data_IF_004253828340
#
_entry.id   IF_004253828340
#
_cell.length_a   1.000
_cell.length_b   1.000
_cell.length_c   1.000
_cell.angle_alpha   90.00
_cell.angle_beta   90.00
_cell.angle_gamma   90.00
#
_symmetry.space_group_name_H-M   'P 1'
#
loop_
_entity.id
_entity.type
_entity.pdbx_description
1 polymer ?
#
# COMPACT_ATOMS: atom_id res chain seq x y z
N UNK A 1 59.80 27.44 6.81
CA UNK A 1 61.30 26.93 7.61
C UNK A 1 60.56 27.73 8.88
N UNK A 2 60.17 26.80 10.52
CA UNK A 2 59.94 27.61 11.41
C UNK A 2 58.38 28.20 11.27
N UNK A 3 57.12 28.03 12.45
CA UNK A 3 57.55 27.67 13.81
C UNK A 3 56.26 26.42 14.81
N UNK A 4 56.85 25.58 15.50
CA UNK A 4 55.41 25.07 15.79
C UNK A 4 54.69 25.58 16.55
N UNK A 5 53.37 24.59 16.48
CA UNK A 5 52.49 25.09 17.83
C UNK A 5 51.41 24.02 18.53
N UNK A 6 52.42 24.16 19.80
CA UNK A 6 52.00 23.01 20.60
C UNK A 6 49.99 23.44 21.09
N UNK A 7 49.42 22.20 20.80
CA UNK A 7 47.89 22.04 20.93
C UNK A 7 47.83 21.30 22.20
N UNK A 8 47.66 21.57 23.59
CA UNK A 8 47.34 21.04 25.00
C UNK A 8 45.68 20.71 24.67
N UNK A 9 45.23 19.85 24.69
CA UNK A 9 44.11 19.50 25.29
C UNK A 9 43.64 18.38 25.97
N UNK A 10 43.58 18.28 27.53
CA UNK A 10 42.79 17.73 28.46
C UNK A 10 42.08 15.98 28.18
N UNK A 11 42.82 15.09 28.69
CA UNK A 11 42.01 13.98 29.07
C UNK A 11 40.92 14.27 29.70
N UNK A 12 39.21 13.46 28.86
CA UNK A 12 38.65 13.43 29.45
C UNK A 12 38.77 11.25 30.38
N UNK A 13 38.47 11.25 31.35
CA UNK A 13 38.31 9.79 31.89
C UNK A 13 36.65 9.48 31.96
N UNK A 14 36.49 9.03 30.91
CA UNK A 14 34.65 8.37 31.78
C UNK A 14 34.89 7.15 31.53
N UNK A 15 34.31 7.21 33.02
CA UNK A 15 33.90 6.48 33.80
C UNK A 15 32.41 5.58 33.36
N UNK A 16 32.85 4.10 32.59
CA UNK A 16 31.68 3.61 31.90
C UNK A 16 30.93 2.81 33.35
N UNK A 17 30.15 3.16 33.64
CA UNK A 17 29.16 2.47 34.70
C UNK A 17 28.55 1.42 33.90
N UNK A 18 28.26 0.30 33.69
CA UNK A 18 27.95 -1.09 32.96
C UNK A 18 26.70 -0.92 34.11
N UNK A 19 25.66 -0.62 33.74
CA UNK A 19 24.66 -0.83 34.31
C UNK A 19 23.87 -2.40 33.96
N UNK A 20 24.45 -3.52 34.21
CA UNK A 20 23.55 -4.89 33.78
C UNK A 20 22.45 -4.55 34.80
N UNK A 21 21.02 -4.02 33.86
CA UNK A 21 20.06 -4.19 34.25
C UNK A 21 19.27 -5.58 33.08
N UNK A 22 19.53 -6.03 34.25
CA UNK A 22 18.74 -7.59 34.40
C UNK A 22 17.55 -7.72 33.87
N UNK A 23 17.08 -7.57 32.51
CA UNK A 23 15.89 -7.86 32.53
C UNK A 23 15.73 -9.15 32.73
N UNK A 24 14.32 -8.92 33.99
CA UNK A 24 13.66 -9.97 34.23
C UNK A 24 12.69 -10.33 33.04
N UNK A 25 12.82 -11.34 31.91
CA UNK A 25 12.22 -12.04 31.73
C UNK A 25 10.91 -12.55 32.10
N UNK A 26 9.50 -11.44 32.04
CA UNK A 26 8.42 -11.50 32.25
C UNK A 26 8.21 -13.01 31.63
N UNK A 27 8.13 -14.28 31.88
CA UNK A 27 6.95 -14.97 31.36
C UNK A 27 5.70 -14.43 31.69
N UNK A 28 4.51 -13.92 31.10
CA UNK A 28 3.76 -13.53 31.29
C UNK A 28 2.73 -14.53 30.52
N UNK A 29 2.06 -15.11 30.83
CA UNK A 29 0.91 -16.33 30.59
C UNK A 29 -0.26 -15.46 29.69
N UNK A 30 -0.11 -13.93 29.66
CA UNK A 30 -1.11 -13.47 29.18
C UNK A 30 -1.38 -13.61 27.72
N UNK A 31 -2.42 -13.69 27.08
CA UNK A 31 -2.45 -13.80 25.95
C UNK A 31 -2.61 -12.07 25.41
N UNK A 32 -2.91 -12.49 23.68
CA UNK A 32 -2.69 -11.01 22.96
C UNK A 32 -3.43 -9.65 23.69
N UNK A 33 -2.93 -8.64 23.86
CA UNK A 33 -3.41 -7.48 24.33
C UNK A 33 -4.99 -6.98 23.87
N UNK A 34 -5.76 -6.49 24.00
CA UNK A 34 -7.12 -6.33 23.73
C UNK A 34 -6.64 -5.04 23.81
N UNK A 35 -7.49 -4.35 22.29
CA UNK A 35 -7.60 -3.36 21.82
C UNK A 35 -9.51 -3.10 21.61
N UNK A 36 -10.02 -1.71 22.35
CA UNK A 36 -11.18 -1.69 21.78
C UNK A 36 -11.33 -1.26 20.39
N UNK A 37 -12.65 -1.80 19.83
CA UNK A 37 -12.87 -1.43 18.43
C UNK A 37 -12.87 0.11 18.27
N UNK A 38 -13.31 0.75 19.04
CA UNK A 38 -13.39 2.38 19.07
C UNK A 38 -12.16 2.81 18.98
N UNK A 39 -10.77 2.18 19.21
CA UNK A 39 -9.60 2.59 18.89
C UNK A 39 -8.60 1.89 18.10
N UNK A 40 -9.90 1.22 17.09
CA UNK A 40 -9.14 0.35 15.68
C UNK A 40 -9.64 1.92 14.40
N UNK A 41 -8.66 2.59 14.65
CA UNK A 41 -9.08 3.90 13.52
C UNK A 41 -8.54 3.69 12.30
N UNK A 42 -8.40 3.65 11.15
CA UNK A 42 -7.68 3.42 10.23
C UNK A 42 -6.61 4.42 10.09
N UNK A 43 -5.69 4.53 9.66
CA UNK A 43 -4.68 5.97 9.30
C UNK A 43 -4.02 4.83 8.25
N UNK A 44 -3.22 6.02 7.72
CA UNK A 44 -2.42 6.17 6.45
C UNK A 44 -1.15 7.38 6.93
N UNK A 45 -0.06 6.39 6.69
CA UNK A 45 0.99 7.45 6.80
C UNK A 45 2.09 7.37 5.26
N UNK A 46 2.72 8.38 5.09
CA UNK A 46 3.60 8.60 3.87
C UNK A 46 4.99 8.29 4.86
N UNK A 47 5.90 7.03 4.42
CA UNK A 47 7.04 7.39 4.87
C UNK A 47 8.05 7.27 3.62
N UNK A 48 9.54 7.68 3.22
CA UNK A 48 10.03 7.72 1.78
C UNK A 48 9.43 8.47 1.10
N UNK A 49 9.93 8.20 -0.17
CA UNK A 49 10.06 8.88 -1.34
C UNK A 49 11.23 8.61 -2.40
N UNK A 50 10.94 8.91 -3.70
CA UNK A 50 12.26 8.99 -4.41
C UNK A 50 12.12 10.44 -4.79
N UNK A 51 13.14 11.18 -5.48
CA UNK A 51 13.40 11.78 -6.16
C UNK A 51 13.37 11.36 -7.94
N UNK A 52 12.64 11.43 -8.39
CA UNK A 52 12.10 10.94 -9.86
C UNK A 52 13.00 12.18 -10.76
N UNK A 53 13.61 11.25 -11.80
CA UNK A 53 14.32 12.27 -12.86
C UNK A 53 13.36 12.27 -14.00
N UNK A 54 13.92 13.28 -14.95
CA UNK A 54 13.10 13.38 -16.38
C UNK A 54 13.17 12.18 -17.01
N UNK A 55 14.41 10.98 -16.89
CA UNK A 55 14.55 10.18 -17.19
C UNK A 55 14.25 9.02 -16.56
N UNK A 56 13.54 8.76 -15.23
CA UNK A 56 13.33 7.74 -14.51
C UNK A 56 12.25 6.88 -15.29
N UNK A 57 12.29 5.75 -15.08
CA UNK A 57 11.59 4.99 -15.86
C UNK A 57 10.71 4.73 -14.89
N UNK A 58 9.18 4.45 -15.40
CA UNK A 58 8.08 4.18 -14.34
C UNK A 58 6.88 3.67 -15.35
N UNK A 59 5.80 3.46 -14.42
CA UNK A 59 4.66 2.43 -15.08
C UNK A 59 4.36 3.73 -16.20
N UNK A 60 3.50 3.16 -17.42
CA UNK A 60 3.17 4.40 -17.83
C UNK A 60 2.15 4.79 -17.42
N UNK A 61 2.41 6.24 -17.82
CA UNK A 61 1.41 7.45 -17.10
C UNK A 61 1.27 8.34 -18.04
N UNK A 62 0.04 9.37 -17.76
CA UNK A 62 0.04 10.45 -18.73
C UNK A 62 -0.30 12.01 -17.24
N UNK A 63 0.22 13.15 -18.06
CA UNK A 63 0.43 14.19 -17.54
C UNK A 63 -1.12 15.38 -17.87
N UNK A 64 -1.74 15.54 -16.81
CA UNK A 64 -3.05 16.31 -17.23
C UNK A 64 -2.99 17.81 -16.30
N UNK A 65 -4.05 18.56 -16.61
CA UNK A 65 -4.50 19.70 -15.93
C UNK A 65 -5.42 19.82 -15.71
N UNK A 66 -6.57 20.29 -14.71
CA UNK A 66 -7.24 20.87 -14.53
C UNK A 66 -8.03 22.30 -14.23
N UNK A 67 -8.45 23.62 -14.42
CA UNK A 67 -8.54 24.69 -13.71
C UNK A 67 -9.91 24.96 -13.28
N UNK A 68 -9.61 24.83 -11.31
CA UNK A 68 -10.25 24.82 -10.55
C UNK A 68 -10.66 26.48 -10.12
N UNK A 69 -12.02 26.59 -10.90
CA UNK A 69 -12.91 27.39 -11.72
C UNK A 69 -13.33 28.24 -10.10
N UNK A 70 -13.28 27.43 -9.02
CA UNK A 70 -13.39 28.13 -7.26
C UNK A 70 -12.80 29.44 -6.90
N UNK A 71 -10.98 29.29 -7.41
CA UNK A 71 -10.05 29.64 -6.70
C UNK A 71 -9.23 30.14 -8.53
N UNK A 72 -9.46 29.85 -9.74
CA UNK A 72 -8.54 30.09 -10.82
C UNK A 72 -7.46 29.47 -10.87
N UNK A 73 -7.19 28.68 -9.84
CA UNK A 73 -5.80 28.03 -9.97
C UNK A 73 -6.22 26.72 -11.12
N UNK A 74 -4.60 25.91 -12.06
CA UNK A 74 -4.47 24.93 -12.93
C UNK A 74 -3.64 24.02 -11.92
N UNK A 75 -4.35 22.97 -11.64
CA UNK A 75 -3.91 21.72 -10.67
C UNK A 75 -3.40 20.93 -11.94
N UNK A 76 -1.86 20.53 -11.72
CA UNK A 76 -1.42 19.62 -12.41
C UNK A 76 -1.42 18.20 -11.67
N UNK A 77 -2.11 17.12 -12.94
CA UNK A 77 -1.52 15.36 -12.13
C UNK A 77 -1.14 14.98 -12.77
N UNK A 78 -0.46 14.09 -12.97
CA UNK A 78 -0.36 12.05 -13.32
C UNK A 78 -1.11 11.20 -13.17
N UNK A 79 -1.86 10.51 -14.07
CA UNK A 79 -2.63 9.53 -14.18
C UNK A 79 -1.85 8.07 -14.82
N UNK A 80 -2.38 7.03 -13.61
CA UNK A 80 -1.43 5.88 -14.56
C UNK A 80 -2.24 5.78 -16.17
N UNK A 81 -1.80 4.71 -16.83
CA UNK A 81 -2.52 4.63 -18.11
C UNK A 81 -1.97 5.41 -19.43
N UNK A 82 -3.20 5.16 -20.56
CA UNK A 82 -3.06 5.78 -21.66
C UNK A 82 -3.69 7.29 -21.15
N UNK A 83 -3.60 8.58 -21.76
CA UNK A 83 -4.13 9.52 -21.75
C UNK A 83 -5.54 9.34 -22.68
N UNK A 84 -6.83 9.24 -22.14
CA UNK A 84 -8.19 8.45 -22.77
C UNK A 84 -8.11 10.03 -23.98
N UNK A 85 -8.00 11.17 -23.79
CA UNK A 85 -8.10 12.59 -24.92
C UNK A 85 -7.80 12.22 -26.01
N UNK A 86 -6.36 11.69 -25.64
CA UNK A 86 -5.60 11.59 -27.01
C UNK A 86 -4.76 10.29 -27.32
N UNK A 87 -4.96 8.81 -27.21
CA UNK A 87 -4.53 8.05 -27.21
C UNK A 87 -5.27 7.59 -28.07
N UNK A 88 -5.33 6.42 -29.51
CA UNK A 88 -5.83 5.61 -30.31
C UNK A 88 -5.57 4.69 -30.91
N UNK A 89 -6.40 3.70 -31.42
CA UNK A 89 -6.07 2.29 -31.66
C UNK A 89 -5.24 1.18 -30.53
N UNK A 90 -4.71 0.31 -30.46
CA UNK A 90 -3.88 -0.24 -29.72
C UNK A 90 -3.32 0.42 -28.44
N UNK A 91 -3.17 1.92 -28.46
CA UNK A 91 -2.06 2.26 -27.72
C UNK A 91 -3.18 3.22 -26.59
N UNK A 92 -4.26 3.17 -26.42
CA UNK A 92 -5.49 3.22 -25.73
C UNK A 92 -5.81 2.08 -24.62
N UNK A 93 -4.90 0.99 -24.99
CA UNK A 93 -5.33 0.23 -23.93
C UNK A 93 -4.03 -0.14 -23.46
N UNK A 94 -3.85 -0.21 -21.99
CA UNK A 94 -2.64 -0.08 -21.24
C UNK A 94 -2.89 -1.59 -20.20
N UNK A 95 -1.67 -2.06 -19.94
CA UNK A 95 -1.49 -3.23 -19.13
C UNK A 95 -0.95 -2.60 -18.43
N UNK A 96 -0.64 -2.77 -16.46
CA UNK A 96 0.33 -2.54 -16.12
C UNK A 96 0.79 -3.73 -15.71
N UNK A 97 1.74 -4.18 -15.52
CA UNK A 97 2.39 -5.14 -14.74
C UNK A 97 2.29 -5.16 -13.06
N UNK A 98 1.90 -5.91 -12.28
CA UNK A 98 1.33 -5.76 -11.03
C UNK A 98 2.06 -7.31 -10.32
N UNK A 99 3.62 -6.97 -9.45
CA UNK A 99 4.16 -7.77 -9.17
C UNK A 99 4.12 -8.27 -7.98
N UNK A 100 3.30 -9.36 -7.79
CA UNK A 100 2.40 -9.14 -5.88
C UNK A 100 3.45 -10.07 -5.53
N UNK A 101 4.09 -9.60 -4.23
CA UNK A 101 4.88 -10.73 -3.39
C UNK A 101 3.98 -11.08 -1.90
N UNK A 102 3.85 -12.12 -1.89
CA UNK A 102 3.41 -12.23 -0.22
C UNK A 102 4.40 -12.36 0.61
N UNK A 103 3.96 -11.19 1.75
CA UNK A 103 5.12 -11.68 2.91
C UNK A 103 4.69 -12.36 3.90
N UNK A 104 5.38 -13.72 4.65
CA UNK A 104 5.62 -14.05 5.41
C UNK A 104 5.80 -13.77 6.76
N UNK A 105 5.20 -13.03 7.72
CA UNK A 105 5.39 -12.32 8.94
C UNK A 105 5.50 -12.95 10.00
N UNK A 106 6.42 -13.29 10.77
CA UNK A 106 6.68 -13.83 12.28
C UNK A 106 6.82 -12.70 13.31
N UNK A 107 5.54 -12.50 14.45
CA UNK A 107 5.60 -12.55 15.34
C UNK A 107 5.11 -12.96 17.22
N UNK A 108 5.48 -12.58 17.73
CA UNK A 108 5.01 -13.26 18.97
C UNK A 108 4.85 -14.72 18.97
N UNK A 109 5.56 -15.51 18.14
CA UNK A 109 5.68 -16.72 18.12
C UNK A 109 3.94 -17.70 17.11
N UNK A 110 3.59 -16.15 16.47
CA UNK A 110 2.27 -16.39 15.52
C UNK A 110 2.68 -16.40 13.61
N UNK A 111 2.28 -16.98 12.57
CA UNK A 111 3.11 -16.61 11.68
C UNK A 111 1.48 -16.41 10.89
N UNK A 112 1.68 -14.76 9.83
CA UNK A 112 0.93 -14.35 9.31
C UNK A 112 1.71 -14.36 7.61
N UNK A 113 0.80 -15.45 6.43
CA UNK A 113 1.39 -15.80 6.08
C UNK A 113 0.33 -15.02 4.50
N UNK A 114 1.11 -14.10 3.66
CA UNK A 114 0.56 -13.52 2.62
C UNK A 114 -0.31 -14.15 1.24
N UNK A 115 0.20 -15.66 1.75
CA UNK A 115 -0.20 -16.63 0.25
C UNK A 115 -1.87 -16.60 1.49
N UNK A 116 -1.76 -17.18 2.27
CA UNK A 116 -3.36 -17.21 2.76
C UNK A 116 -4.53 -16.38 2.25
N UNK A 117 -3.87 -14.90 1.62
CA UNK A 117 -4.89 -14.45 1.14
C UNK A 117 -4.63 -14.02 -0.41
N UNK A 118 -3.84 -14.58 -1.18
CA UNK A 118 -3.22 -14.54 -2.90
C UNK A 118 -4.64 -14.91 -3.13
N UNK A 119 -4.77 -15.96 -3.20
CA UNK A 119 -6.26 -16.07 -4.07
C UNK A 119 -7.30 -15.60 -3.95
N UNK A 120 -8.03 -14.98 -2.54
CA UNK A 120 -8.63 -13.93 -2.68
C UNK A 120 -8.09 -12.63 -3.18
N UNK A 121 -7.24 -12.12 -3.25
CA UNK A 121 -7.03 -11.06 -3.49
C UNK A 121 -7.11 -10.96 -5.45
N UNK A 122 -6.12 -12.22 -5.88
CA UNK A 122 -6.47 -12.81 -7.75
C UNK A 122 -7.95 -12.64 -8.28
N UNK A 123 -8.92 -13.02 -6.95
CA UNK A 123 -10.15 -13.48 -7.27
C UNK A 123 -10.55 -11.91 -7.22
N UNK A 124 -10.20 -10.85 -6.44
CA UNK A 124 -10.92 -9.66 -6.23
C UNK A 124 -11.38 -8.76 -7.49
N UNK A 125 -11.79 -8.25 -7.67
CA UNK A 125 -12.39 -7.46 -8.71
C UNK A 125 -11.70 -6.33 -8.53
N UNK A 126 -10.11 -6.14 -8.53
CA UNK A 126 -8.85 -5.49 -8.42
C UNK A 126 -7.99 -6.17 -10.22
N UNK A 127 -8.64 -7.35 -9.88
CA UNK A 127 -7.44 -8.11 -10.57
C UNK A 127 -8.76 -8.94 -11.77
N UNK A 128 -9.70 -9.72 -11.08
CA UNK A 128 -10.79 -10.47 -11.91
C UNK A 128 -11.76 -9.97 -12.49
N UNK A 129 -12.25 -9.38 -13.94
CA UNK A 129 -12.54 -9.59 -14.90
C UNK A 129 -14.02 -9.99 -14.15
N UNK A 130 -15.17 -8.70 -14.73
CA UNK A 130 -16.53 -8.51 -14.12
C UNK A 130 -17.22 -7.95 -15.20
N UNK A 131 -18.63 -8.10 -15.17
CA UNK A 131 -19.44 -7.11 -15.91
C UNK A 131 -19.73 -6.26 -14.81
N UNK A 132 -19.62 -4.90 -15.10
CA UNK A 132 -19.74 -4.05 -13.93
C UNK A 132 -21.48 -3.26 -14.73
N UNK A 133 -21.68 -3.38 -16.22
CA UNK A 133 -22.17 -2.72 -16.33
C UNK A 133 -24.19 -3.35 -16.37
N UNK A 134 -24.07 -4.65 -15.79
CA UNK A 134 -25.34 -5.16 -15.62
C UNK A 134 -25.57 -5.30 -14.17
N UNK A 135 -24.75 -4.88 -13.26
CA UNK A 135 -25.24 -5.00 -11.77
C UNK A 135 -26.16 -4.25 -11.58
N UNK A 136 -26.86 -4.71 -10.03
CA UNK A 136 -28.06 -4.41 -9.53
C UNK A 136 -27.49 -2.17 -9.15
N UNK A 137 -26.30 -2.56 -9.29
CA UNK A 137 -25.85 -0.89 -8.34
C UNK A 137 -25.66 -0.10 -10.09
N UNK A 138 -26.07 -0.92 -11.47
CA UNK A 138 -25.14 -0.09 -12.65
C UNK A 138 -27.21 0.56 -12.75
N UNK A 139 -27.54 -0.60 -12.34
CA UNK A 139 -29.24 -0.70 -13.11
C UNK A 139 -30.69 -0.51 -12.06
N UNK A 140 -30.33 -0.86 -10.78
CA UNK A 140 -31.23 -0.55 -9.91
C UNK A 140 -32.12 0.65 -10.02
N UNK A 141 -32.58 1.00 -10.10
CA UNK A 141 -33.54 2.50 -9.32
C UNK A 141 -33.80 2.27 -8.09
N UNK A 142 -33.89 1.25 -6.91
CA UNK A 142 -34.30 0.85 -6.19
C UNK A 142 -33.17 0.94 -5.35
N UNK A 143 -31.39 0.81 -5.25
CA UNK A 143 -30.83 0.62 -4.59
C UNK A 143 -30.11 2.17 -3.85
N UNK A 144 -29.46 2.03 -2.78
CA UNK A 144 -29.24 2.72 -2.21
C UNK A 144 -29.23 3.98 -2.54
N UNK A 145 -28.28 4.18 -3.80
CA UNK A 145 -27.85 5.79 -4.13
C UNK A 145 -28.60 6.09 -5.48
N UNK A 146 -29.55 4.85 -5.79
CA UNK A 146 -30.31 5.03 -7.37
C UNK A 146 -29.66 4.14 -8.02
N UNK A 147 -29.87 3.96 -9.25
CA UNK A 147 -29.17 3.13 -10.75
C UNK A 147 -27.91 3.94 -10.71
N UNK A 148 -26.87 3.36 -11.02
CA UNK A 148 -25.83 3.78 -12.06
C UNK A 148 -26.10 4.88 -12.69
N UNK A 149 -25.28 5.87 -13.44
CA UNK A 149 -25.62 6.51 -14.41
C UNK A 149 -25.13 5.62 -16.32
N UNK A 150 -26.02 6.39 -17.19
CA UNK A 150 -25.48 6.02 -18.62
C UNK A 150 -23.93 5.61 -18.69
N UNK A 151 -23.40 5.87 -18.07
CA UNK A 151 -21.81 5.68 -18.28
C UNK A 151 -21.43 4.33 -17.54
N UNK A 152 -21.95 3.73 -16.63
CA UNK A 152 -22.38 2.39 -16.16
C UNK A 152 -22.80 1.42 -17.04
N UNK A 153 -24.28 1.80 -17.34
CA UNK A 153 -24.47 0.93 -18.28
C UNK A 153 -24.40 0.81 -19.65
N UNK A 154 -23.43 1.66 -20.29
CA UNK A 154 -22.83 1.39 -21.23
C UNK A 154 -21.43 0.83 -21.31
N UNK A 155 -21.11 0.05 -20.58
CA UNK A 155 -20.46 -0.94 -20.23
C UNK A 155 -21.33 -2.11 -20.00
N UNK A 156 -22.31 -2.85 -20.63
CA UNK A 156 -22.82 -3.86 -20.10
C UNK A 156 -22.33 -5.01 -20.84
N UNK A 157 -22.07 -6.03 -20.59
CA UNK A 157 -21.11 -6.73 -21.24
C UNK A 157 -20.09 -7.14 -21.77
N UNK A 158 -19.89 -6.14 -21.00
CA UNK A 158 -17.90 -5.86 -21.17
C UNK A 158 -17.44 -6.45 -19.89
N UNK A 159 -16.33 -7.53 -20.02
CA UNK A 159 -15.69 -8.07 -18.66
C UNK A 159 -14.57 -7.10 -18.33
N UNK A 160 -14.39 -6.59 -17.42
CA UNK A 160 -13.60 -5.64 -16.91
C UNK A 160 -13.11 -5.54 -15.56
N UNK A 161 -11.75 -4.91 -14.74
CA UNK A 161 -11.17 -5.06 -13.78
C UNK A 161 -12.07 -3.72 -13.25
N UNK A 162 -12.21 -3.40 -11.88
CA UNK A 162 -12.92 -2.11 -11.23
C UNK A 162 -12.54 -1.36 -11.75
N UNK A 163 -11.05 -1.15 -11.50
CA UNK A 163 -10.36 0.17 -11.95
C UNK A 163 -10.83 0.60 -13.10
N UNK A 164 -10.44 -0.52 -14.41
CA UNK A 164 -10.84 -0.27 -15.79
C UNK A 164 -12.36 0.14 -16.31
N UNK A 165 -13.04 -0.35 -15.38
CA UNK A 165 -14.42 -0.02 -15.72
C UNK A 165 -14.99 1.35 -14.97
N UNK A 166 -13.90 1.57 -13.84
CA UNK A 166 -13.97 3.31 -13.24
C UNK A 166 -13.31 4.37 -14.12
N UNK A 167 -12.04 4.03 -14.53
CA UNK A 167 -11.32 4.69 -15.58
C UNK A 167 -12.50 5.13 -16.85
N UNK A 168 -12.73 4.27 -17.65
CA UNK A 168 -13.95 4.25 -18.70
C UNK A 168 -15.00 5.17 -17.92
N UNK A 169 -15.82 5.30 -16.94
CA UNK A 169 -16.98 6.16 -16.68
C UNK A 169 -16.20 7.50 -16.46
N UNK A 170 -15.33 7.36 -16.16
CA UNK A 170 -14.79 8.97 -15.65
C UNK A 170 -14.26 9.61 -16.76
N UNK A 171 -14.06 8.40 -17.72
CA UNK A 171 -13.30 9.87 -19.18
C UNK A 171 -15.02 9.56 -20.15
N UNK A 172 -16.06 9.24 -19.67
CA UNK A 172 -16.74 8.87 -20.70
C UNK A 172 -16.24 8.05 -22.18
N UNK A 173 -15.19 6.84 -21.44
CA UNK A 173 -14.37 5.71 -22.65
C UNK A 173 -15.39 4.41 -22.75
N UNK A 174 -16.60 4.30 -22.60
CA UNK A 174 -17.37 3.47 -22.00
C UNK A 174 -18.03 2.69 -23.32
N UNK A 175 -18.78 1.76 -23.34
CA UNK A 175 -19.44 1.01 -24.60
C UNK A 175 -18.04 0.34 -25.57
N UNK A 176 -18.48 0.54 -26.64
CA UNK A 176 -17.20 0.46 -27.66
C UNK A 176 -16.08 0.66 -28.08
N UNK A 177 -15.99 1.83 -26.76
CA UNK A 177 -14.41 2.48 -26.94
C UNK A 177 -13.18 1.23 -26.33
N UNK A 178 -12.37 1.76 -27.20
CA UNK A 178 -11.05 0.37 -26.81
C UNK A 178 -10.02 0.92 -25.84
N UNK A 179 -10.58 1.96 -24.83
CA UNK A 179 -9.76 2.58 -24.01
C UNK A 179 -10.01 0.93 -22.18
N UNK A 180 -8.61 0.89 -22.26
CA UNK A 180 -8.41 0.12 -20.80
C UNK A 180 -7.48 0.12 -20.02
N UNK A 181 -7.59 0.09 -18.91
CA UNK A 181 -6.57 0.18 -17.88
C UNK A 181 -6.40 -1.18 -17.26
N UNK A 182 -5.50 -2.01 -17.56
CA UNK A 182 -5.58 -3.53 -17.05
C UNK A 182 -4.55 -3.61 -15.77
N UNK A 183 -4.05 -3.88 -15.00
CA UNK A 183 -3.32 -4.70 -14.05
C UNK A 183 -2.89 -6.23 -14.09
N UNK A 184 -2.29 -6.63 -15.12
CA UNK A 184 -2.02 -8.02 -15.32
C UNK A 184 -0.74 -8.38 -13.76
N UNK A 185 -1.71 -9.14 -12.70
CA UNK A 185 -0.92 -10.12 -11.58
C UNK A 185 0.06 -10.71 -12.02
N UNK A 186 1.42 -10.53 -11.82
CA UNK A 186 2.42 -11.74 -11.76
C UNK A 186 3.23 -12.12 -10.23
N UNK A 187 2.46 -12.79 -9.74
CA UNK A 187 3.37 -13.32 -8.56
C UNK A 187 4.83 -14.12 -8.17
N UNK A 188 5.26 -13.30 -7.04
CA UNK A 188 6.81 -13.24 -7.10
C UNK A 188 6.66 -14.36 -6.16
N UNK A 189 7.55 -15.23 -5.65
CA UNK A 189 8.28 -16.22 -4.62
C UNK A 189 8.07 -15.01 -3.53
N UNK A 190 7.38 -15.84 -2.30
CA UNK A 190 6.93 -15.33 -0.91
C UNK A 190 8.46 -14.87 -0.19
N UNK A 191 8.35 -13.58 0.58
CA UNK A 191 9.60 -13.53 1.27
C UNK A 191 9.41 -13.45 3.14
N UNK A 192 10.18 -14.19 4.05
CA UNK A 192 9.90 -14.08 5.16
C UNK A 192 10.37 -12.96 5.75
N UNK A 193 9.81 -12.26 6.97
CA UNK A 193 9.66 -11.06 7.91
C UNK A 193 9.92 -11.65 9.03
N UNK A 194 10.88 -11.76 10.31
CA UNK A 194 10.68 -12.18 11.24
C UNK A 194 11.28 -11.29 12.31
N UNK A 195 10.16 -10.60 12.55
CA UNK A 195 9.52 -8.80 13.18
C UNK A 195 10.47 -9.37 14.87
N UNK A 196 11.56 -8.92 15.42
CA UNK A 196 11.89 -8.46 17.04
C UNK A 196 10.81 -8.15 17.52
N UNK A 197 10.94 -8.53 19.00
CA UNK A 197 9.94 -8.74 19.87
C UNK A 197 9.82 -7.33 20.08
N UNK A 198 10.84 -6.47 20.52
CA UNK A 198 10.86 -4.76 20.15
C UNK A 198 10.51 -3.93 19.18
N UNK A 199 9.75 -4.62 18.55
CA UNK A 199 9.57 -3.87 16.80
C UNK A 199 8.24 -4.58 16.76
N UNK A 200 7.69 -5.55 17.28
CA UNK A 200 6.26 -5.99 16.82
C UNK A 200 5.59 -6.71 17.94
N UNK A 201 3.93 -6.97 17.99
CA UNK A 201 3.52 -7.71 18.91
C UNK A 201 2.43 -8.23 18.49
N UNK A 202 1.41 -8.52 19.12
CA UNK A 202 0.04 -9.47 19.23
C UNK A 202 -1.07 -8.56 20.15
N UNK A 203 -2.07 -8.25 18.96
CA UNK A 203 -3.14 -7.29 19.68
C UNK A 203 -4.65 -7.95 19.46
N UNK A 204 -5.32 -8.46 19.96
CA UNK A 204 -6.52 -8.70 19.44
C UNK A 204 -7.75 -7.76 19.53
N UNK A 205 -8.45 -7.74 18.55
CA UNK A 205 -9.45 -6.82 18.44
C UNK A 205 -10.95 -7.29 19.67
N UNK A 206 -11.59 -6.18 19.89
CA UNK A 206 -12.87 -6.38 21.03
C UNK A 206 -13.52 -7.69 20.36
N UNK A 207 -13.64 -8.38 19.02
CA UNK A 207 -14.27 -8.96 18.49
C UNK A 207 -13.81 -10.91 18.19
N UNK A 208 -12.17 -10.69 18.82
CA UNK A 208 -11.58 -11.84 19.00
C UNK A 208 -10.68 -12.16 18.16
N UNK A 209 -10.41 -11.23 17.25
CA UNK A 209 -9.63 -11.58 15.81
C UNK A 209 -8.01 -11.04 16.16
N UNK A 210 -7.13 -12.20 16.42
CA UNK A 210 -5.26 -11.55 16.41
C UNK A 210 -5.25 -11.17 15.15
N UNK A 211 -4.19 -10.29 15.36
CA UNK A 211 -3.10 -9.40 14.38
C UNK A 211 -1.73 -9.16 14.74
N UNK A 212 -1.05 -9.33 14.10
CA UNK A 212 0.43 -8.34 14.08
C UNK A 212 0.09 -7.39 13.95
N UNK A 213 0.93 -6.64 15.23
CA UNK A 213 1.08 -5.32 15.57
C UNK A 213 2.94 -4.56 15.12
N UNK A 214 2.49 -3.88 14.36
CA UNK A 214 4.15 -3.45 13.79
C UNK A 214 4.67 -2.55 14.28
N UNK A 215 6.04 -1.76 14.67
CA UNK A 215 6.30 -0.71 14.67
C UNK A 215 6.38 0.36 12.93
N UNK A 216 5.55 0.84 13.01
CA UNK A 216 5.57 1.54 11.18
C UNK A 216 7.20 2.01 10.49
N UNK A 217 7.99 2.65 11.17
CA UNK A 217 9.17 3.15 10.77
C UNK A 217 10.16 1.55 10.82
N UNK A 218 10.37 0.75 11.59
CA UNK A 218 10.70 -0.31 11.44
C UNK A 218 10.45 -1.33 10.22
N UNK A 219 8.59 -1.14 9.98
CA UNK A 219 8.56 -2.15 8.74
C UNK A 219 8.75 -1.33 7.79
N UNK A 220 8.53 -0.12 7.31
CA UNK A 220 8.83 0.82 6.36
C UNK A 220 10.08 0.41 5.48
N UNK A 221 11.20 0.89 6.43
CA UNK A 221 12.50 0.56 6.26
C UNK A 221 12.78 -0.74 5.44
N UNK A 222 12.03 -1.81 6.15
CA UNK A 222 11.97 -3.51 5.37
C UNK A 222 11.67 -3.61 3.80
N UNK A 223 10.01 -2.66 3.67
CA UNK A 223 9.73 -2.63 2.53
C UNK A 223 10.25 -2.08 1.29
N UNK A 224 10.90 -0.82 1.88
CA UNK A 224 11.89 -0.07 0.99
C UNK A 224 13.31 -0.55 0.64
N UNK A 225 13.83 -1.92 1.84
CA UNK A 225 14.82 -2.85 1.09
C UNK A 225 14.41 -3.58 0.09
N UNK A 226 12.73 -3.97 -0.31
CA UNK A 226 12.67 -4.81 -0.70
C UNK A 226 12.31 -3.66 -2.24
N UNK A 227 11.74 -2.49 -2.40
CA UNK A 227 11.42 -1.67 -3.27
C UNK A 227 13.04 -1.41 -3.92
N UNK A 228 13.78 -1.62 -3.53
CA UNK A 228 15.40 -1.25 -4.36
C UNK A 228 15.80 -2.62 -5.46
N UNK A 229 15.14 -3.62 -5.28
CA UNK A 229 14.88 -4.76 -6.16
C UNK A 229 14.10 -4.79 -6.73
N UNK A 230 12.87 -3.68 -6.87
CA UNK A 230 11.42 -4.07 -7.75
C UNK A 230 12.00 -3.65 -9.34
N UNK A 231 11.63 -4.04 -10.55
CA UNK A 231 11.40 -3.27 -11.38
C UNK A 231 10.23 -1.90 -11.47
N UNK A 232 10.99 -1.03 -11.73
CA UNK A 232 10.57 0.53 -11.53
C UNK A 232 9.01 0.41 -12.42
N UNK A 233 9.35 -0.58 -13.57
CA UNK A 233 8.35 -0.24 -14.41
C UNK A 233 7.04 -1.03 -14.64
N UNK A 234 7.32 -1.83 -13.70
CA UNK A 234 6.06 -2.56 -12.48
C UNK A 234 5.34 -2.00 -11.29
N UNK A 235 3.89 -2.51 -11.53
CA UNK A 235 3.69 -1.81 -9.67
C UNK A 235 3.72 -2.86 -8.66
N UNK A 236 5.09 -2.33 -7.21
CA UNK A 236 4.81 -3.74 -6.48
C UNK A 236 3.81 -3.62 -5.27
N UNK A 237 2.89 -4.81 -5.21
CA UNK A 237 2.20 -5.02 -4.19
C UNK A 237 3.24 -5.90 -3.15
N UNK A 238 3.32 -5.63 -1.78
CA UNK A 238 3.47 -6.84 -1.17
C UNK A 238 2.18 -6.52 -0.19
N UNK A 239 1.80 -8.16 0.08
CA UNK A 239 0.76 -8.50 0.37
C UNK A 239 0.70 -9.27 1.65
N UNK A 240 0.05 -8.83 2.29
CA UNK A 240 0.27 -9.48 3.98
C UNK A 240 -1.32 -9.64 4.30
N UNK A 241 -1.10 -10.83 5.55
CA UNK A 241 -2.58 -11.16 5.84
C UNK A 241 -2.57 -10.56 7.37
N UNK A 242 -3.69 -10.22 7.44
CA UNK A 242 -3.69 -9.65 9.39
C UNK A 242 -2.75 -8.80 9.93
N UNK A 243 -1.90 -7.99 8.98
CA UNK A 243 -0.79 -7.50 9.82
C UNK A 243 -1.08 -6.26 9.63
N UNK A 244 -1.43 -5.29 10.74
CA UNK A 244 -1.22 -3.57 11.24
C UNK A 244 -0.09 -2.99 11.69
N UNK A 245 -0.25 -1.46 11.34
CA UNK A 245 0.93 -0.98 12.25
C UNK A 245 0.42 0.31 12.96
N UNK A 246 1.66 0.44 13.60
CA UNK A 246 1.42 1.43 15.20
C UNK A 246 2.63 2.59 14.83
N UNK A 247 2.49 3.79 15.29
CA UNK A 247 3.13 4.99 15.22
C UNK A 247 3.58 5.08 16.28
N UNK A 248 4.88 5.22 16.73
CA UNK A 248 5.73 5.38 17.62
C UNK A 248 5.91 4.11 18.78
N UNK A 249 5.98 4.30 20.03
CA UNK A 249 6.11 3.52 21.26
C UNK A 249 4.97 2.91 21.82
N UNK A 250 3.78 3.76 21.64
CA UNK A 250 2.23 3.26 21.91
C UNK A 250 1.98 1.87 21.23
N UNK A 251 1.54 0.53 20.97
CA UNK A 251 0.81 -0.24 20.27
C UNK A 251 -0.53 -0.30 20.28
N UNK A 252 -1.27 0.84 20.79
CA UNK A 252 -2.58 1.60 20.56
C UNK A 252 -2.91 2.23 20.03
N UNK A 253 -1.28 2.77 19.70
CA UNK A 253 -1.59 3.98 18.02
C UNK A 253 -0.95 3.34 17.11
N UNK A 254 -2.87 2.38 16.95
CA UNK A 254 -3.00 1.65 15.54
C UNK A 254 -4.10 2.14 15.22
N UNK A 255 -4.76 1.87 13.70
CA UNK A 255 -3.86 0.83 12.60
C UNK A 255 -3.85 1.57 11.78
N UNK A 256 -2.27 1.37 11.42
CA UNK A 256 -1.52 2.35 9.95
C UNK A 256 -2.05 0.73 9.01
N UNK A 257 -3.21 1.10 8.02
CA UNK A 257 -3.62 -0.29 6.97
C UNK A 257 -2.77 0.12 5.53
N UNK A 258 -1.85 -0.36 4.98
CA UNK A 258 -1.08 -0.67 3.90
C UNK A 258 0.17 -0.30 4.54
#
# INVERSE_FOLDING_TARGET
>A
MALRKLGLLLGFAAIVLAVVSSAAASSGNGGPAVIADSQLQALTAVEGGATVLQTTRTIPHWWGSTLDPSNGVTYGYNMVGADPNNCSGSACSVTIQADITPIIVNVGGLTFNGNDVLQATLDSPQFASNDYGTTPNATSSNFARGAGGALSQDDAGNALQLEDATMRAQFNKTGSSNYHLILNPHVLPAVTINVPSNQGTLLQSGRGVVFADINISWWSSHIQNLETQADPTHLPIYLTDNVLLHIGPNIFNCCVIG
#
